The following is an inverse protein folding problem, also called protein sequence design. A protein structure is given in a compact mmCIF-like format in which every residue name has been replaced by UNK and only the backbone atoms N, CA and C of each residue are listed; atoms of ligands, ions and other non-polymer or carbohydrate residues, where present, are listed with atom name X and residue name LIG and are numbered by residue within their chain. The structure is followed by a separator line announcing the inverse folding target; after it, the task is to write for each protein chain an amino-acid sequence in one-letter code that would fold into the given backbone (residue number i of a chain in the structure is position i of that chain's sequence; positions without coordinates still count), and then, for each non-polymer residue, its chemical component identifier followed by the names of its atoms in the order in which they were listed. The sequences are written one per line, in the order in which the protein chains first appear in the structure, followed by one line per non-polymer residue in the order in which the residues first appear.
data_IF_999196050325
#
_entry.id   IF_999196050325
#
_cell.length_a   1.000
_cell.length_b   1.000
_cell.length_c   1.000
_cell.angle_alpha   90.00
_cell.angle_beta   90.00
_cell.angle_gamma   90.00
#
_symmetry.space_group_name_H-M   'P 1'
#
loop_
_entity.id
_entity.type
_entity.pdbx_description
1 polymer ?
#
# COMPACT_ATOMS: atom_id res chain seq x y z
N UNK A 1 -4.38 24.76 -17.17
CA UNK A 1 -4.17 23.89 -16.85
C UNK A 1 -6.16 23.58 -16.92
N UNK A 2 -6.53 22.55 -17.63
CA UNK A 2 -8.05 22.19 -17.67
C UNK A 2 -8.33 20.75 -17.00
N UNK A 3 -8.01 20.78 -15.83
CA UNK A 3 -8.25 19.20 -14.93
C UNK A 3 -9.34 18.81 -16.29
N UNK A 4 -8.74 17.37 -16.69
CA UNK A 4 -9.66 16.60 -17.04
C UNK A 4 -10.30 15.61 -16.05
N UNK A 5 -11.26 15.00 -15.80
CA UNK A 5 -12.09 14.00 -15.35
C UNK A 5 -11.15 13.01 -14.89
N UNK A 6 -10.39 12.18 -15.78
CA UNK A 6 -8.75 11.05 -15.94
C UNK A 6 -8.03 12.00 -14.63
N UNK A 7 -7.92 13.13 -14.83
CA UNK A 7 -6.71 13.77 -13.96
C UNK A 7 -7.12 13.68 -12.81
N UNK A 8 -8.21 14.43 -12.26
CA UNK A 8 -9.04 14.55 -11.28
C UNK A 8 -9.13 13.43 -10.24
N UNK A 9 -9.78 12.53 -10.94
CA UNK A 9 -9.67 11.09 -10.37
C UNK A 9 -8.50 10.42 -9.93
N UNK A 10 -7.43 10.42 -10.92
CA UNK A 10 -6.16 10.13 -10.94
C UNK A 10 -5.32 10.80 -9.20
N UNK A 11 -5.43 11.84 -9.17
CA UNK A 11 -5.08 13.20 -7.99
C UNK A 11 -5.97 12.78 -6.75
N UNK A 12 -7.40 12.35 -6.87
CA UNK A 12 -7.87 12.22 -6.26
C UNK A 12 -7.38 10.52 -4.98
N UNK A 13 -7.51 9.30 -5.97
CA UNK A 13 -6.88 8.72 -5.43
C UNK A 13 -5.41 8.33 -4.54
N UNK A 14 -4.66 9.73 -5.28
CA UNK A 14 -3.52 9.68 -4.59
C UNK A 14 -3.54 10.32 -3.07
N UNK A 15 -4.32 11.92 -3.30
CA UNK A 15 -4.59 12.29 -2.09
C UNK A 15 -5.19 11.39 -0.95
N UNK A 16 -6.00 10.35 -1.21
CA UNK A 16 -6.99 9.40 -0.07
C UNK A 16 -5.95 8.83 0.42
N UNK A 17 -5.23 7.79 -0.85
CA UNK A 17 -4.37 6.54 -0.06
C UNK A 17 -3.25 7.18 0.73
N UNK A 18 -2.43 8.66 0.52
CA UNK A 18 -1.72 9.05 1.17
C UNK A 18 -1.14 8.73 2.19
N UNK A 19 -2.68 9.42 3.06
CA UNK A 19 -2.19 8.57 5.01
C UNK A 19 -1.93 7.55 4.93
N UNK A 20 -3.05 6.08 4.34
CA UNK A 20 -2.57 5.07 4.90
C UNK A 20 -1.37 4.73 5.09
N UNK A 21 0.02 4.64 4.57
CA UNK A 21 1.16 4.33 4.78
C UNK A 21 1.63 4.95 5.84
N UNK A 22 1.30 6.30 5.64
CA UNK A 22 2.19 6.93 6.60
C UNK A 22 2.03 6.50 8.32
N UNK A 23 0.86 6.66 8.43
CA UNK A 23 -0.39 6.71 9.79
C UNK A 23 -0.38 4.92 10.40
N UNK A 24 -0.37 4.42 9.33
CA UNK A 24 -0.55 2.80 9.60
C UNK A 24 0.96 2.45 10.19
N UNK A 25 1.90 2.47 9.06
CA UNK A 25 3.43 1.93 9.18
C UNK A 25 4.00 2.80 10.28
N UNK A 26 4.15 4.48 10.18
CA UNK A 26 4.97 5.01 10.76
C UNK A 26 4.51 5.44 12.26
N UNK A 27 3.55 5.85 12.38
CA UNK A 27 3.14 6.61 13.62
C UNK A 27 1.94 6.36 14.65
N UNK A 28 0.98 5.73 13.88
CA UNK A 28 -0.18 4.79 14.89
C UNK A 28 0.35 3.38 14.66
N UNK A 29 -0.22 2.92 13.70
CA UNK A 29 0.02 1.04 14.55
C UNK A 29 0.98 0.38 14.82
N UNK A 30 2.28 0.93 14.10
CA UNK A 30 3.29 0.71 14.83
C UNK A 30 3.95 0.53 16.25
N UNK A 31 3.47 1.65 16.49
CA UNK A 31 4.00 2.42 18.04
C UNK A 31 2.60 1.94 18.56
N UNK A 32 1.13 1.44 18.53
CA UNK A 32 0.51 0.86 19.20
C UNK A 32 1.24 -0.66 19.47
N UNK A 33 1.52 -1.38 18.23
CA UNK A 33 2.00 -2.90 17.99
C UNK A 33 3.30 -2.86 18.99
N UNK A 34 4.56 -2.28 19.26
CA UNK A 34 5.49 -2.36 19.16
C UNK A 34 5.25 -1.64 21.09
N UNK A 35 4.29 -1.18 21.59
CA UNK A 35 4.02 -0.61 23.11
C UNK A 35 2.48 -1.31 23.94
N UNK A 36 2.00 -1.57 23.28
CA UNK A 36 0.34 -1.84 23.58
C UNK A 36 0.91 -3.61 23.07
N UNK A 37 0.71 -4.30 21.78
CA UNK A 37 0.62 -5.84 21.31
C UNK A 37 1.85 -6.53 21.90
N UNK A 38 3.36 -5.90 21.74
CA UNK A 38 4.14 -6.67 22.03
C UNK A 38 5.32 -5.86 22.23
N UNK A 39 5.23 -6.05 23.36
CA UNK A 39 5.84 -4.73 24.36
C UNK A 39 7.88 -5.13 24.35
N UNK A 40 7.81 -6.84 24.43
CA UNK A 40 9.06 -6.96 24.44
C UNK A 40 9.63 -7.45 22.98
N UNK A 41 10.24 -7.28 21.94
CA UNK A 41 10.76 -8.05 20.80
C UNK A 41 9.84 -7.14 19.67
N UNK A 42 9.07 -6.22 20.25
CA UNK A 42 7.50 -5.66 18.98
C UNK A 42 8.39 -5.42 18.42
N UNK A 43 9.78 -4.02 18.18
CA UNK A 43 10.06 -3.31 17.60
C UNK A 43 10.60 -4.40 16.78
N UNK A 44 11.56 -5.20 16.95
CA UNK A 44 12.47 -5.93 16.02
C UNK A 44 11.27 -6.60 15.31
N UNK A 45 10.35 -7.61 15.61
CA UNK A 45 9.24 -7.99 15.06
C UNK A 45 8.67 -6.74 13.98
N UNK A 46 8.44 -6.10 14.17
CA UNK A 46 8.02 -5.10 13.40
C UNK A 46 8.87 -4.88 12.12
N UNK A 47 10.22 -4.38 12.50
CA UNK A 47 11.35 -4.23 11.37
C UNK A 47 11.59 -5.63 10.53
N UNK A 48 11.45 -6.93 11.27
CA UNK A 48 11.52 -7.89 10.15
C UNK A 48 10.28 -7.97 9.48
N UNK A 49 9.40 -7.93 9.88
CA UNK A 49 8.00 -7.79 8.73
C UNK A 49 7.91 -6.45 7.65
N UNK A 50 8.29 -5.59 8.16
CA UNK A 50 8.34 -4.71 6.91
C UNK A 50 9.76 -4.89 5.94
N UNK A 51 10.88 -5.28 6.41
CA UNK A 51 11.89 -5.60 5.83
C UNK A 51 11.63 -6.51 4.88
N UNK A 52 10.90 -7.73 4.75
CA UNK A 52 10.36 -8.77 4.31
C UNK A 52 9.68 -8.89 3.53
N UNK A 53 8.54 -7.91 4.18
CA UNK A 53 7.78 -7.07 3.22
C UNK A 53 7.85 -6.33 1.81
N UNK A 54 9.10 -5.20 1.88
CA UNK A 54 10.16 -4.82 1.48
C UNK A 54 10.32 -5.74 0.04
N UNK A 55 11.20 -6.71 0.39
CA UNK A 55 12.07 -7.92 -0.08
C UNK A 55 10.92 -8.27 -1.50
N UNK A 56 10.25 -8.73 -1.05
CA UNK A 56 8.48 -9.37 -1.87
C UNK A 56 7.75 -8.16 -2.61
N UNK A 57 7.93 -7.24 -2.49
CA UNK A 57 7.44 -6.27 -3.01
C UNK A 57 8.79 -6.01 -4.58
N UNK A 58 10.05 -5.49 -4.07
CA UNK A 58 10.97 -5.69 -5.01
C UNK A 58 11.09 -7.06 -6.11
N UNK A 59 10.71 -7.97 -5.34
CA UNK A 59 10.96 -9.27 -5.88
C UNK A 59 9.47 -9.52 -7.10
N UNK A 60 8.32 -9.08 -6.36
CA UNK A 60 7.15 -9.42 -7.35
C UNK A 60 6.62 -8.31 -8.48
N UNK A 61 6.83 -6.91 -7.86
CA UNK A 61 6.56 -5.85 -8.38
C UNK A 61 6.72 -5.76 -9.97
N UNK A 62 7.31 -5.87 -10.25
CA UNK A 62 8.49 -5.81 -11.54
C UNK A 62 7.62 -7.03 -12.72
N UNK A 63 7.75 -8.13 -11.40
CA UNK A 63 6.42 -9.22 -12.60
C UNK A 63 5.22 -8.84 -12.50
N UNK A 64 4.35 -8.67 -11.85
CA UNK A 64 2.78 -8.00 -11.82
C UNK A 64 2.99 -7.27 -12.50
N UNK A 65 3.77 -5.94 -12.18
CA UNK A 65 3.84 -4.72 -13.71
C UNK A 65 3.51 -5.17 -14.86
N UNK A 66 4.36 -6.00 -15.52
CA UNK A 66 4.47 -6.59 -16.84
C UNK A 66 3.61 -7.11 -16.78
N UNK A 67 2.85 -8.11 -16.55
CA UNK A 67 1.69 -8.69 -16.59
C UNK A 67 0.35 -8.18 -16.50
N UNK A 68 -0.04 -7.18 -15.96
CA UNK A 68 -0.69 -6.63 -16.19
C UNK A 68 -0.65 -5.43 -16.97
N UNK A 69 0.26 -4.83 -17.88
CA UNK A 69 0.74 -4.38 -19.05
C UNK A 69 0.27 -5.29 -20.08
N UNK A 70 0.35 -6.18 -19.86
CA UNK A 70 0.71 -7.07 -21.11
C UNK A 70 -0.73 -7.68 -20.93
N UNK A 71 -1.89 -7.48 -20.43
CA UNK A 71 -3.31 -8.17 -20.50
C UNK A 71 -4.14 -6.48 -20.70
N UNK A 72 -3.44 -5.46 -20.26
CA UNK A 72 -4.29 -4.11 -20.43
C UNK A 72 -5.22 -4.22 -19.33
N UNK A 73 -4.61 -5.29 -18.07
CA UNK A 73 -6.10 -4.80 -17.04
C UNK A 73 -5.24 -4.29 -15.60
N UNK A 74 -4.38 -3.36 -15.44
CA UNK A 74 -3.86 -2.48 -14.66
C UNK A 74 -5.36 -1.85 -13.89
N UNK A 75 -6.19 -1.41 -14.36
CA UNK A 75 -6.79 -1.29 -13.55
C UNK A 75 -7.58 -1.93 -12.64
N UNK A 76 -7.80 -3.42 -13.20
CA UNK A 76 -8.24 -4.50 -12.50
C UNK A 76 -7.40 -4.58 -11.16
N UNK A 77 -6.37 -4.78 -11.12
CA UNK A 77 -5.18 -4.94 -10.68
C UNK A 77 -4.81 -3.80 -9.47
N UNK A 78 -5.19 -2.75 -9.63
CA UNK A 78 -5.38 -2.01 -8.93
C UNK A 78 -6.25 -1.97 -8.03
N UNK A 79 -7.74 -2.12 -8.55
CA UNK A 79 -8.80 -2.29 -7.55
C UNK A 79 -8.77 -3.53 -6.73
N UNK A 80 -7.95 -4.76 -7.15
CA UNK A 80 -8.33 -5.64 -5.97
C UNK A 80 -7.05 -5.55 -5.36
N UNK A 81 -5.84 -4.55 -5.84
CA UNK A 81 -4.68 -4.56 -4.72
C UNK A 81 -5.56 -3.47 -3.24
N UNK A 82 -5.85 -2.60 -3.90
CA UNK A 82 -6.99 -1.52 -3.12
C UNK A 82 -7.56 -2.00 -1.98
N UNK A 83 -8.83 -2.69 -2.53
CA UNK A 83 -9.67 -3.51 -1.79
C UNK A 83 -8.89 -4.71 -0.68
N UNK A 84 -7.82 -5.75 -1.10
CA UNK A 84 -7.15 -6.08 -0.16
C UNK A 84 -6.35 -5.29 1.14
N UNK A 85 -5.86 -4.35 0.68
CA UNK A 85 -5.31 -3.53 1.45
C UNK A 85 -6.39 -2.93 2.53
N UNK A 86 -7.05 -2.31 1.78
CA UNK A 86 -8.43 -1.94 2.64
C UNK A 86 -9.36 -2.85 3.96
N UNK A 87 -9.33 -3.91 2.88
CA UNK A 87 -9.76 -5.02 4.20
C UNK A 87 -8.57 -5.60 4.96
N UNK A 88 -7.68 -5.69 4.98
CA UNK A 88 -6.40 -6.26 5.51
C UNK A 88 -6.09 -4.91 6.95
N UNK A 89 -6.16 -3.83 6.85
CA UNK A 89 -6.23 -2.54 7.63
C UNK A 89 -7.95 -2.62 8.40
N UNK A 90 -8.64 -2.62 8.03
CA UNK A 90 -10.07 -2.72 8.89
C UNK A 90 -9.91 -3.75 9.64
N UNK A 91 -9.21 -5.06 9.30
CA UNK A 91 -9.25 -6.00 10.24
C UNK A 91 -7.82 -6.26 11.05
N UNK A 92 -7.69 -4.86 11.17
CA UNK A 92 -6.54 -4.20 12.39
C UNK A 92 -7.23 -3.97 13.42
N UNK A 93 -8.97 -3.30 13.12
CA UNK A 93 -10.13 -3.36 14.47
C UNK A 93 -9.95 -4.66 15.33
N UNK A 94 -9.69 -5.43 14.66
CA UNK A 94 -9.88 -6.50 15.92
C UNK A 94 -8.76 -7.26 16.55
N UNK A 95 -7.20 -6.41 16.57
CA UNK A 95 -6.17 -6.50 17.05
C UNK A 95 -6.67 -6.10 18.58
N UNK A 96 -6.13 -6.44 19.30
CA UNK A 96 -6.56 -6.06 20.94
C UNK A 96 -4.86 -6.12 21.26
N UNK A 97 -4.64 -5.20 22.96
CA UNK A 97 -3.50 -5.21 23.52
C UNK A 97 -3.23 -6.50 24.26
N UNK A 98 -2.97 -7.04 23.41
CA UNK A 98 -2.45 -8.30 24.10
C UNK A 98 -1.11 -9.03 22.73
N UNK A 99 -0.32 -10.12 23.51
CA UNK A 99 0.81 -10.62 22.13
C UNK A 99 0.01 -11.76 21.84
N UNK A 100 -1.21 -12.56 22.24
CA UNK A 100 -1.95 -13.42 21.72
C UNK A 100 -2.35 -12.93 20.14
N UNK A 101 -2.61 -11.67 20.22
CA UNK A 101 -2.68 -10.70 18.37
C UNK A 101 -1.63 -10.64 17.83
N UNK A 102 -0.29 -10.72 18.44
CA UNK A 102 0.94 -10.18 17.60
C UNK A 102 0.79 -11.05 16.48
N UNK A 103 1.02 -11.93 15.91
CA UNK A 103 0.92 -12.91 14.75
C UNK A 103 -0.30 -12.28 13.79
N UNK A 104 -1.34 -11.78 14.28
CA UNK A 104 -2.54 -11.65 13.69
C UNK A 104 -2.58 -9.97 12.97
N UNK A 105 -1.55 -9.45 14.31
CA UNK A 105 -1.37 -7.92 13.69
C UNK A 105 -0.26 -7.69 12.64
N UNK A 106 0.82 -8.50 12.95
CA UNK A 106 1.68 -8.73 11.67
C UNK A 106 2.00 -9.20 10.69
N UNK A 107 0.97 -10.16 10.21
CA UNK A 107 0.00 -11.15 9.18
C UNK A 107 -0.60 -9.51 8.77
N UNK A 108 -1.95 -9.41 8.93
CA UNK A 108 -2.53 -8.14 8.71
C UNK A 108 -2.02 -6.70 7.90
N UNK A 109 -0.74 -6.42 8.89
CA UNK A 109 -0.15 -5.66 8.38
C UNK A 109 0.87 -5.76 7.45
N UNK A 110 1.30 -6.94 7.19
CA UNK A 110 2.14 -7.08 6.10
C UNK A 110 1.55 -7.27 4.78
N UNK A 111 0.06 -7.92 4.79
CA UNK A 111 -0.92 -7.91 3.73
C UNK A 111 -1.26 -6.71 3.21
N UNK A 112 -1.56 -5.66 4.43
CA UNK A 112 -1.99 -4.10 3.87
C UNK A 112 -0.87 -3.69 3.11
N UNK A 113 0.56 -3.76 3.61
CA UNK A 113 1.76 -2.90 3.15
C UNK A 113 1.95 -3.74 2.02
N UNK A 114 1.79 -4.82 1.61
CA UNK A 114 2.21 -5.47 0.21
C UNK A 114 1.00 -5.20 -0.62
N UNK A 115 -0.15 -5.02 -0.38
CA UNK A 115 -1.07 -4.79 -1.21
C UNK A 115 -1.19 -2.60 -1.70
N UNK A 116 -1.24 -2.38 -0.28
CA UNK A 116 -1.16 -0.87 -0.77
C UNK A 116 0.49 -0.40 -1.83
N UNK A 117 1.79 -1.24 -1.49
CA UNK A 117 3.01 -0.49 -2.55
C UNK A 117 2.57 -1.30 -3.84
N UNK A 118 1.70 -2.55 -3.72
CA UNK A 118 1.74 -2.92 -5.32
C UNK A 118 0.87 -2.28 -6.05
N UNK A 119 -0.44 -1.38 -4.99
CA UNK A 119 -1.38 -0.48 -5.66
C UNK A 119 -0.61 0.99 -6.37
N UNK A 120 0.07 1.38 -5.68
CA UNK A 120 1.06 2.44 -5.89
C UNK A 120 2.03 2.20 -7.29
N UNK A 121 2.44 0.69 -7.58
CA UNK A 121 3.00 0.30 -9.04
C UNK A 121 2.42 0.40 -9.54
N UNK A 122 0.98 -0.39 -10.08
CA UNK A 122 -0.21 0.00 -10.79
C UNK A 122 -0.91 1.29 -11.13
N UNK A 123 -0.78 2.13 -10.04
CA UNK A 123 -1.33 3.75 -10.07
C UNK A 123 -0.40 4.51 -10.77
N UNK A 124 0.98 4.00 -10.79
CA UNK A 124 2.34 4.92 -10.97
C UNK A 124 2.12 4.54 -12.96
N UNK A 125 1.79 3.05 -13.06
CA UNK A 125 2.09 2.57 -14.62
C UNK A 125 0.75 3.07 -15.07
N UNK A 126 -0.73 3.82 -14.24
CA UNK A 126 -1.61 3.87 -15.47
C UNK A 126 -1.14 5.72 -15.92
N UNK A 127 0.22 6.39 -15.09
CA UNK A 127 0.47 7.52 -15.82
C UNK A 127 0.14 8.30 -17.10
N UNK A 128 0.88 7.39 -17.67
CA UNK A 128 1.28 7.93 -19.24
C UNK A 128 -0.30 7.79 -19.89
N UNK A 129 -1.26 6.84 -19.75
CA UNK A 129 -2.52 7.19 -20.18
C UNK A 129 -3.22 7.72 -19.58
N UNK A 130 -3.23 8.74 -18.32
CA UNK A 130 -3.90 9.94 -18.04
C UNK A 130 -2.99 11.27 -18.25
N UNK A 131 -1.66 11.17 -18.13
CA UNK A 131 -1.45 12.34 -18.76
C UNK A 131 -0.83 12.62 -20.36
N UNK A 132 -1.40 12.95 -21.24
CA UNK A 132 -1.04 13.03 -22.59
C UNK A 132 0.31 13.63 -22.79
N UNK A 133 0.82 12.84 -24.21
CA UNK A 133 1.85 13.43 -24.54
C UNK A 133 2.25 14.53 -24.91
N UNK A 134 3.01 15.18 -23.99
CA UNK A 134 3.95 16.43 -23.63
C UNK A 134 3.84 16.86 -22.11
N UNK A 135 2.73 16.29 -21.01
CA UNK A 135 2.47 16.86 -20.22
C UNK A 135 3.18 16.39 -18.73
N UNK A 136 4.15 15.63 -19.05
CA UNK A 136 5.67 14.25 -18.51
C UNK A 136 6.16 15.62 -17.81
N UNK A 137 6.60 16.30 -18.08
CA UNK A 137 7.30 17.75 -17.41
C UNK A 137 6.99 18.70 -16.72
N UNK A 138 5.74 18.99 -16.12
CA UNK A 138 4.63 19.64 -15.61
C UNK A 138 4.20 19.31 -14.12
N UNK A 139 4.45 17.52 -13.70
CA UNK A 139 3.88 17.21 -12.75
C UNK A 139 5.02 17.60 -11.70
N UNK A 140 5.94 17.96 -11.78
CA UNK A 140 7.25 17.45 -10.84
C UNK A 140 7.63 19.02 -10.06
#
# INVERSE_FOLDING_TARGET
MRMTRPLLSWSLYDWASSPVPTLHTTFIFSVFFTTAVMPDGGTAAWAWMTSASALLIAATAPVLGRLADGRGAVKCFLLYATIIGAAATAGLWFVEPDPAFAMLALGLSAVSILAMELSFVFYNAMLPAVAGPGEYGLSL
#
